data_IF_139058407386
#
_entry.id   IF_139058407386
#
_cell.length_a   1.000
_cell.length_b   1.000
_cell.length_c   1.000
_cell.angle_alpha   90.00
_cell.angle_beta   90.00
_cell.angle_gamma   90.00
#
_symmetry.space_group_name_H-M   'P 1'
#
loop_
_entity.id
_entity.type
_entity.pdbx_description
1 polymer ?
#
# COMPACT_ATOMS: atom_id res chain seq x y z
N UNK A 1 -5.34 -4.27 4.04
CA UNK A 1 -5.22 -5.09 3.79
C UNK A 1 -3.18 -5.66 4.16
N UNK A 2 -2.85 -7.01 4.10
CA UNK A 2 -1.65 -7.46 5.03
C UNK A 2 -0.07 -7.52 3.93
N UNK A 3 -0.64 -7.60 2.73
CA UNK A 3 0.44 -7.26 1.72
C UNK A 3 1.37 -6.31 1.85
N UNK A 4 1.90 -5.36 0.56
CA UNK A 4 2.81 -4.42 0.24
C UNK A 4 3.06 -4.29 -0.82
N UNK A 5 3.39 -3.25 -1.72
CA UNK A 5 4.42 -3.49 -2.55
C UNK A 5 5.81 -3.80 -2.57
N UNK A 6 6.53 -4.51 -3.46
CA UNK A 6 7.91 -4.52 -3.39
C UNK A 6 8.25 -4.95 -4.80
N UNK A 7 9.37 -6.21 -4.68
CA UNK A 7 10.16 -6.04 -6.18
C UNK A 7 10.46 -7.30 -6.55
N UNK A 8 10.51 -7.96 -7.11
CA UNK A 8 10.93 -9.45 -7.55
C UNK A 8 12.53 -9.16 -8.48
N UNK A 9 13.47 -9.86 -8.14
CA UNK A 9 15.01 -10.50 -8.63
C UNK A 9 14.19 -11.07 -10.18
N UNK A 10 14.39 -9.89 -11.16
CA UNK A 10 14.08 -11.10 -12.52
C UNK A 10 15.16 -11.29 -13.50
N UNK A 11 16.31 -10.73 -13.62
CA UNK A 11 17.54 -11.09 -14.06
C UNK A 11 18.86 -10.96 -13.49
N UNK A 12 19.71 -11.48 -13.53
CA UNK A 12 21.20 -11.57 -12.65
C UNK A 12 22.13 -11.30 -13.95
N UNK A 13 22.64 -10.25 -14.05
CA UNK A 13 23.65 -9.99 -15.35
C UNK A 13 25.56 -10.67 -14.47
N UNK A 14 26.18 -10.84 -15.94
CA UNK A 14 27.11 -11.97 -15.40
C UNK A 14 28.38 -11.32 -14.87
N UNK A 15 28.31 -10.21 -14.44
CA UNK A 15 28.77 -9.16 -13.58
C UNK A 15 27.99 -9.15 -12.17
N UNK A 16 27.41 -9.76 -11.97
CA UNK A 16 26.57 -9.85 -10.82
C UNK A 16 25.82 -8.59 -10.08
N UNK A 17 25.21 -7.91 -11.21
CA UNK A 17 24.20 -6.73 -11.20
C UNK A 17 22.61 -7.19 -11.03
N UNK A 18 21.27 -7.10 -10.46
CA UNK A 18 20.25 -7.65 -10.26
C UNK A 18 19.46 -6.79 -10.95
N UNK A 19 18.51 -6.78 -11.76
CA UNK A 19 17.48 -6.04 -12.47
C UNK A 19 16.53 -6.67 -11.63
N UNK A 20 15.57 -5.96 -11.62
CA UNK A 20 14.16 -6.08 -10.99
C UNK A 20 13.00 -5.68 -11.87
N UNK A 21 12.12 -6.13 -11.41
CA UNK A 21 10.62 -5.96 -12.02
C UNK A 21 9.40 -5.51 -10.56
N UNK A 22 8.39 -4.88 -10.95
CA UNK A 22 7.42 -4.50 -10.10
C UNK A 22 6.78 -5.81 -9.24
N UNK A 23 6.35 -5.44 -8.09
CA UNK A 23 4.78 -6.48 -7.68
C UNK A 23 4.31 -4.84 -7.01
N UNK A 24 3.25 -4.87 -7.67
CA UNK A 24 2.37 -3.48 -7.10
C UNK A 24 3.15 -2.27 -7.65
N UNK A 25 2.99 -1.61 -7.06
CA UNK A 25 2.67 0.18 -7.50
C UNK A 25 4.39 0.88 -6.70
N UNK A 26 5.03 -0.32 -6.97
CA UNK A 26 6.58 0.43 -6.82
C UNK A 26 7.45 0.85 -7.84
N UNK A 27 7.70 2.64 -6.90
CA UNK A 27 7.89 3.52 -8.12
C UNK A 27 9.58 3.24 -8.41
N UNK A 28 9.76 3.40 -9.34
CA UNK A 28 11.10 3.13 -9.99
C UNK A 28 12.43 4.06 -9.46
N UNK A 29 11.68 5.94 -10.27
CA UNK A 29 12.12 7.26 -9.84
C UNK A 29 12.49 7.24 -8.70
N UNK A 30 12.13 6.72 -7.85
CA UNK A 30 12.71 6.98 -6.37
C UNK A 30 13.94 5.49 -5.55
N UNK A 31 14.06 4.65 -6.36
CA UNK A 31 14.84 3.66 -5.99
C UNK A 31 15.78 3.86 -5.94
N UNK A 32 16.88 4.68 -7.07
CA UNK A 32 18.56 4.94 -6.87
C UNK A 32 18.71 5.57 -5.55
N UNK A 33 19.71 4.56 -5.51
CA UNK A 33 20.18 5.28 -3.73
C UNK A 33 19.84 4.49 -2.93
N UNK A 34 18.24 3.71 -2.71
CA UNK A 34 17.77 3.15 -1.50
C UNK A 34 18.23 2.19 -1.61
N UNK A 35 18.79 1.29 0.01
CA UNK A 35 19.14 0.46 0.18
C UNK A 35 17.81 -1.01 0.14
N UNK A 36 18.35 -2.04 0.47
CA UNK A 36 16.74 -2.99 0.19
C UNK A 36 17.06 -4.51 0.57
N UNK A 37 16.26 -4.86 1.21
CA UNK A 37 16.28 -6.32 2.06
C UNK A 37 15.91 -7.11 0.50
N UNK A 38 17.12 -8.51 0.30
CA UNK A 38 16.94 -9.25 -0.86
C UNK A 38 16.22 -10.56 0.17
N UNK A 39 15.11 -11.17 0.31
CA UNK A 39 14.30 -11.93 0.69
C UNK A 39 14.81 -13.44 0.23
N UNK A 40 15.89 -14.07 0.43
CA UNK A 40 16.61 -15.71 0.72
C UNK A 40 16.05 -16.42 1.25
N UNK A 41 16.01 -17.95 0.99
CA UNK A 41 15.50 -19.29 2.21
C UNK A 41 16.91 -19.35 3.32
N UNK A 42 17.99 -18.25 3.03
CA UNK A 42 18.84 -18.09 3.98
C UNK A 42 18.95 -17.13 4.53
N UNK A 43 17.96 -15.95 5.03
CA UNK A 43 17.96 -15.16 5.19
C UNK A 43 18.10 -13.73 4.24
N UNK A 44 18.06 -12.46 5.00
CA UNK A 44 18.18 -11.21 4.20
C UNK A 44 19.26 -11.03 3.99
N UNK A 45 19.65 -10.68 2.11
CA UNK A 45 20.55 -10.05 1.88
C UNK A 45 20.58 -8.51 1.42
N UNK A 46 21.16 -7.75 1.84
CA UNK A 46 21.46 -6.60 1.73
C UNK A 46 21.90 -5.94 0.29
N UNK A 47 21.84 -4.97 -0.53
CA UNK A 47 21.38 -4.34 -1.81
C UNK A 47 21.30 -2.51 -1.53
N UNK A 48 21.96 -2.35 -2.64
CA UNK A 48 22.03 -1.07 -3.08
C UNK A 48 20.70 -0.81 -4.35
N UNK A 49 20.00 0.03 -4.30
CA UNK A 49 19.52 -0.21 -5.53
C UNK A 49 20.88 1.72 -6.33
N UNK A 50 21.63 0.76 -7.33
CA UNK A 50 22.77 1.70 -7.86
C UNK A 50 22.40 2.57 -8.89
N UNK A 51 22.96 3.75 -9.13
CA UNK A 51 22.80 5.05 -10.00
C UNK A 51 24.35 5.64 -10.53
N UNK A 52 24.69 6.07 -11.78
CA UNK A 52 25.50 6.68 -11.73
C UNK A 52 26.03 7.63 -11.42
N UNK A 53 27.19 7.98 -11.06
CA UNK A 53 27.50 9.27 -10.26
C UNK A 53 27.31 10.26 -11.23
N UNK A 54 26.81 11.79 -10.41
CA UNK A 54 26.97 12.88 -10.80
C UNK A 54 27.75 13.30 -11.65
N UNK A 55 29.49 13.16 -11.72
CA UNK A 55 30.31 13.45 -12.11
C UNK A 55 30.41 12.66 -13.87
N UNK A 56 29.87 11.35 -13.78
CA UNK A 56 30.09 10.78 -14.83
C UNK A 56 28.54 10.63 -15.87
N UNK A 57 27.68 11.55 -15.16
CA UNK A 57 26.60 12.04 -16.01
C UNK A 57 26.79 13.42 -16.94
N UNK A 58 26.61 13.17 -18.43
CA UNK A 58 26.75 14.38 -18.68
C UNK A 58 24.92 15.11 -19.61
N UNK A 59 25.10 16.81 -19.10
CA UNK A 59 23.96 17.00 -19.51
C UNK A 59 22.50 16.66 -20.46
N UNK A 60 23.70 16.41 -21.74
CA UNK A 60 23.05 15.97 -23.07
C UNK A 60 23.09 14.39 -22.93
N UNK A 61 22.88 13.49 -22.15
CA UNK A 61 23.02 11.82 -21.64
C UNK A 61 22.02 11.78 -20.58
N UNK A 62 21.35 12.62 -19.95
CA UNK A 62 20.89 12.56 -18.75
C UNK A 62 19.95 11.79 -18.80
N UNK A 63 19.45 10.77 -17.88
CA UNK A 63 18.21 9.38 -17.86
C UNK A 63 18.02 9.47 -16.74
N UNK A 64 15.94 9.87 -16.74
CA UNK A 64 15.45 9.47 -15.73
C UNK A 64 15.75 7.60 -15.29
N UNK A 65 15.34 7.54 -14.08
CA UNK A 65 15.48 5.72 -13.46
C UNK A 65 13.96 5.54 -14.19
N UNK A 66 14.36 4.27 -14.76
CA UNK A 66 13.30 3.53 -15.48
C UNK A 66 13.24 2.01 -15.39
N UNK A 67 12.43 1.35 -15.61
CA UNK A 67 12.81 -0.19 -15.02
C UNK A 67 13.84 -0.60 -15.52
N UNK A 68 13.79 -0.32 -16.97
CA UNK A 68 15.12 -1.08 -17.87
C UNK A 68 16.19 -0.74 -17.08
N UNK A 69 16.60 0.23 -16.51
CA UNK A 69 17.91 1.23 -16.15
C UNK A 69 18.22 1.12 -15.46
N UNK A 70 17.24 0.80 -13.79
CA UNK A 70 18.03 0.48 -12.23
C UNK A 70 18.19 -1.03 -12.32
N UNK A 71 19.19 -0.90 -11.59
CA UNK A 71 19.48 -2.42 -10.58
C UNK A 71 19.82 -2.13 -9.11
N UNK A 72 20.05 -3.68 -9.00
CA UNK A 72 20.67 -3.50 -7.35
C UNK A 72 21.83 -4.56 -7.37
N UNK A 73 22.70 -3.97 -6.32
CA UNK A 73 24.49 -4.34 -6.05
C UNK A 73 24.14 -4.94 -4.83
N UNK A 74 24.73 -6.00 -4.86
CA UNK A 74 24.98 -6.82 -3.88
C UNK A 74 26.30 -6.93 -3.34
N UNK A 75 27.64 -6.14 -4.14
CA UNK A 75 28.87 -6.55 -3.84
C UNK A 75 29.57 -7.57 -4.12
N UNK A 76 29.03 -8.10 -5.22
CA UNK A 76 28.82 -9.20 -6.11
C UNK A 76 29.82 -9.03 -7.40
N UNK A 77 30.79 -9.78 -7.97
CA UNK A 77 31.18 -9.36 -9.20
C UNK A 77 31.07 -10.58 -10.26
N UNK A 78 30.00 -11.34 -9.93
CA UNK A 78 29.91 -12.86 -10.90
C UNK A 78 28.35 -13.16 -10.19
N UNK A 79 27.61 -13.76 -11.16
CA UNK A 79 25.86 -14.14 -11.32
C UNK A 79 26.31 -14.89 -10.34
N UNK A 80 27.14 -16.48 -10.34
CA UNK A 80 28.07 -17.26 -9.80
C UNK A 80 27.91 -16.72 -7.69
N UNK A 81 28.47 -16.02 -7.98
CA UNK A 81 28.75 -15.16 -5.99
C UNK A 81 27.52 -14.68 -6.18
N UNK A 82 26.20 -13.89 -6.36
CA UNK A 82 25.49 -13.62 -6.28
C UNK A 82 24.20 -14.93 -6.00
N UNK A 83 24.60 -16.46 -6.27
CA UNK A 83 23.68 -17.26 -6.42
C UNK A 83 24.68 -18.04 -5.19
N UNK A 84 25.60 -17.89 -4.49
CA UNK A 84 26.21 -18.33 -3.38
C UNK A 84 25.39 -17.79 -2.36
N UNK A 85 25.01 -16.29 -2.60
CA UNK A 85 23.91 -15.80 -1.25
C UNK A 85 22.68 -16.40 -1.19
N UNK A 86 22.22 -16.85 -2.20
CA UNK A 86 21.11 -17.54 -1.62
C UNK A 86 19.95 -16.99 -2.84
N UNK A 87 20.60 -15.64 -3.91
CA UNK A 87 19.95 -15.22 -4.25
C UNK A 87 19.80 -15.63 -5.69
N UNK A 88 18.36 -15.73 -6.10
CA UNK A 88 17.62 -16.45 -7.40
C UNK A 88 16.80 -15.21 -7.96
N UNK A 89 16.25 -15.58 -9.13
CA UNK A 89 15.03 -15.47 -10.47
C UNK A 89 13.96 -15.33 -9.33
N UNK A 90 13.10 -14.50 -8.85
CA UNK A 90 11.86 -14.44 -8.06
C UNK A 90 11.79 -14.36 -6.83
N UNK A 91 13.30 -14.02 -6.35
CA UNK A 91 13.45 -13.36 -4.96
C UNK A 91 12.67 -12.03 -4.09
N UNK A 92 12.14 -12.07 -3.50
CA UNK A 92 11.15 -10.77 -3.24
C UNK A 92 12.24 -9.77 -2.67
N UNK A 93 12.06 -8.09 -3.08
CA UNK A 93 13.03 -7.37 -2.75
C UNK A 93 11.76 -6.35 -2.41
N UNK A 94 12.46 -6.44 -1.13
CA UNK A 94 11.86 -4.97 -0.12
C UNK A 94 12.83 -4.27 0.32
N UNK A 95 11.93 -2.94 0.98
CA UNK A 95 12.52 -1.32 1.58
C UNK A 95 12.89 -2.12 3.07
N UNK A 96 14.09 -1.48 4.01
CA UNK A 96 14.40 -1.77 5.13
C UNK A 96 13.19 -1.25 6.12
N UNK A 97 12.98 -2.07 6.79
CA UNK A 97 12.04 -2.00 8.35
C UNK A 97 12.48 -0.61 9.04
N UNK A 98 11.83 0.39 8.54
CA UNK A 98 12.62 1.69 9.78
C UNK A 98 11.01 2.05 9.86
N UNK A 99 10.81 3.10 11.46
CA UNK A 99 9.75 3.28 12.11
C UNK A 99 10.83 4.65 12.33
N UNK A 100 10.08 5.72 12.42
CA UNK A 100 10.29 7.41 12.71
C UNK A 100 9.30 7.91 13.05
N UNK A 101 9.19 9.08 13.97
CA UNK A 101 8.52 9.68 14.49
C UNK A 101 9.13 11.24 14.38
N UNK A 102 8.34 12.24 13.38
CA UNK A 102 9.07 13.69 12.75
C UNK A 102 7.89 14.41 14.08
N UNK A 103 8.13 15.16 14.45
CA UNK A 103 7.84 16.35 15.49
C UNK A 103 6.68 15.67 16.16
N UNK A 104 6.71 14.83 16.67
CA UNK A 104 5.95 14.48 18.01
C UNK A 104 4.46 13.45 17.50
N UNK A 105 3.91 13.79 16.27
CA UNK A 105 2.45 13.32 15.98
C UNK A 105 2.86 12.66 14.46
N UNK A 106 3.74 13.23 13.74
CA UNK A 106 3.85 12.07 12.57
C UNK A 106 4.41 10.93 12.26
N UNK A 107 4.03 9.84 11.88
CA UNK A 107 4.65 8.67 11.58
C UNK A 107 5.21 8.36 10.58
N UNK A 108 6.46 7.67 10.15
CA UNK A 108 6.94 7.20 8.78
C UNK A 108 7.23 5.89 9.36
N UNK A 109 6.95 5.05 8.28
CA UNK A 109 7.62 3.83 7.58
C UNK A 109 6.94 3.44 6.61
N UNK A 110 7.58 2.12 6.16
CA UNK A 110 7.15 1.60 5.43
C UNK A 110 5.93 0.88 5.06
N UNK A 111 5.56 0.57 4.31
CA UNK A 111 3.51 0.26 4.39
C UNK A 111 2.56 0.24 5.28
N UNK A 112 2.63 1.83 5.44
CA UNK A 112 1.59 2.07 6.14
C UNK A 112 0.32 1.94 5.26
N UNK A 113 0.51 1.51 3.91
CA UNK A 113 -0.43 1.15 3.10
C UNK A 113 -0.25 -0.02 3.15
N UNK A 114 -0.89 -1.33 3.90
CA UNK A 114 -1.78 -0.77 4.17
C UNK A 114 -2.02 -1.16 5.72
N UNK A 115 -0.72 -1.50 6.93
CA UNK A 115 -0.65 -1.78 8.07
C UNK A 115 -2.01 -0.83 8.97
N UNK A 116 -2.07 0.58 8.66
CA UNK A 116 -3.18 1.32 8.98
C UNK A 116 -4.85 0.93 9.23
N UNK A 117 -4.96 0.54 7.95
CA UNK A 117 -6.30 -0.02 7.48
C UNK A 117 -6.00 -1.38 8.79
N UNK A 118 -5.27 -2.52 8.68
CA UNK A 118 -5.04 -3.50 9.54
C UNK A 118 -5.23 -3.55 11.20
N UNK A 119 -4.54 -1.72 11.46
CA UNK A 119 -4.69 -1.57 13.21
C UNK A 119 -6.13 -0.86 13.49
N UNK A 120 -6.47 -0.49 12.43
CA UNK A 120 -8.02 0.26 12.66
C UNK A 120 -9.15 -1.34 12.20
N UNK A 121 -8.81 -2.47 12.19
CA UNK A 121 -10.28 -3.38 12.05
C UNK A 121 -9.59 -4.25 13.39
N UNK A 122 -8.34 -4.01 13.99
CA UNK A 122 -7.88 -5.19 15.04
C UNK A 122 -8.58 -4.02 16.65
N UNK A 123 -8.34 -2.54 16.06
CA UNK A 123 -8.95 -2.02 17.07
C UNK A 123 -10.62 -2.38 17.53
N UNK A 124 -11.15 -2.01 16.32
CA UNK A 124 -12.74 -2.31 16.13
C UNK A 124 -12.46 -3.59 17.31
N UNK A 125 -12.19 -4.71 16.69
CA UNK A 125 -12.30 -6.03 17.45
C UNK A 125 -11.76 -5.67 19.17
N UNK A 126 -10.96 -4.96 19.57
CA UNK A 126 -10.63 -4.60 20.83
C UNK A 126 -11.54 -3.98 21.50
N UNK A 127 -12.04 -2.91 21.11
CA UNK A 127 -12.89 -2.02 21.38
C UNK A 127 -14.17 -2.53 22.09
N UNK A 128 -14.78 -3.86 20.92
CA UNK A 128 -16.08 -4.35 21.21
C UNK A 128 -16.15 -5.37 22.00
N UNK A 129 -14.88 -6.25 22.45
CA UNK A 129 -14.11 -6.83 23.25
C UNK A 129 -14.55 -6.42 24.70
N UNK A 130 -13.27 -5.66 24.81
CA UNK A 130 -13.76 -4.79 25.92
C UNK A 130 -14.87 -3.58 26.66
N UNK A 131 -15.53 -3.21 25.67
CA UNK A 131 -16.98 -2.53 26.13
C UNK A 131 -18.00 -4.07 26.42
N UNK A 132 -17.54 -5.22 25.95
CA UNK A 132 -18.38 -6.30 26.32
C UNK A 132 -19.84 -6.04 24.83
N UNK A 133 -19.60 -5.63 24.20
CA UNK A 133 -20.72 -5.24 22.67
C UNK A 133 -21.01 -6.66 22.47
N UNK A 134 -22.29 -7.03 22.25
CA UNK A 134 -22.98 -8.13 21.68
C UNK A 134 -23.63 -7.95 20.69
N UNK A 135 -23.55 -8.14 18.90
CA UNK A 135 -23.95 -7.73 17.91
C UNK A 135 -24.93 -8.27 17.41
N UNK A 136 -25.79 -8.04 17.18
CA UNK A 136 -26.80 -8.88 16.84
C UNK A 136 -26.26 -9.49 15.30
N UNK A 137 -25.50 -9.54 15.34
CA UNK A 137 -24.91 -10.15 13.45
C UNK A 137 -23.45 -10.85 13.62
N UNK A 138 -23.23 -11.47 13.03
CA UNK A 138 -21.24 -12.00 12.61
C UNK A 138 -20.60 -10.85 12.98
N UNK A 139 -19.87 -10.43 12.96
CA UNK A 139 -18.49 -9.63 12.65
C UNK A 139 -17.41 -10.41 12.56
N UNK A 140 -16.88 -10.13 10.93
CA UNK A 140 -15.76 -10.88 10.53
C UNK A 140 -14.32 -9.34 10.55
N UNK A 141 -13.55 -9.96 11.27
CA UNK A 141 -12.27 -9.22 11.09
C UNK A 141 -11.32 -9.65 10.46
N UNK A 142 -10.95 -8.77 9.00
CA UNK A 142 -10.31 -9.12 7.98
C UNK A 142 -9.34 -9.04 6.91
N UNK A 143 -8.32 -9.48 7.00
CA UNK A 143 -6.72 -9.00 6.41
C UNK A 143 -6.54 -9.44 5.16
N UNK A 144 -6.72 -8.82 4.31
CA UNK A 144 -6.97 -9.80 3.04
C UNK A 144 -5.49 -9.38 2.52
N UNK A 145 -5.01 -10.38 1.39
CA UNK A 145 -3.35 -10.30 0.38
C UNK A 145 -3.57 -10.34 -0.71
N UNK A 146 -2.18 -9.52 -1.23
CA UNK A 146 -2.73 -9.45 -2.92
C UNK A 146 -3.72 -8.41 -3.19
N UNK A 147 -4.05 -7.51 -2.50
CA UNK A 147 -4.79 -6.07 -2.43
C UNK A 147 -4.10 -5.61 -3.86
N UNK A 148 -2.48 -4.97 -3.57
CA UNK A 148 -1.64 -4.39 -4.62
C UNK A 148 -1.61 -4.67 -5.49
N UNK A 149 -1.97 -6.32 -6.13
CA UNK A 149 -1.63 -7.12 -7.08
C UNK A 149 -2.98 -6.92 -8.00
N UNK A 150 -4.09 -6.61 -7.19
CA UNK A 150 -5.40 -6.67 -8.09
C UNK A 150 -6.59 -7.38 -7.28
N UNK A 151 -6.75 -6.96 -5.32
CA UNK A 151 -7.34 -6.99 -4.82
C UNK A 151 -8.10 -8.96 -4.60
N UNK A 152 -7.02 -9.49 -4.76
CA UNK A 152 -7.40 -10.84 -4.76
C UNK A 152 -7.98 -11.63 -3.55
N UNK A 153 -7.21 -11.28 -2.57
CA UNK A 153 -7.97 -11.46 -1.21
C UNK A 153 -8.96 -10.96 -0.74
N UNK A 154 -9.51 -9.96 -1.47
CA UNK A 154 -10.54 -10.02 -0.89
C UNK A 154 -11.77 -9.98 -1.90
N UNK A 155 -11.93 -10.82 -2.77
CA UNK A 155 -12.62 -11.57 -3.95
C UNK A 155 -13.11 -13.11 -3.41
N UNK A 156 -12.02 -13.55 -2.72
CA UNK A 156 -11.87 -14.98 -2.18
C UNK A 156 -12.17 -14.80 -0.88
N UNK A 157 -12.12 -13.77 0.59
CA UNK A 157 -12.83 -13.62 1.35
C UNK A 157 -14.34 -13.24 1.52
N UNK A 158 -14.67 -12.39 -0.22
CA UNK A 158 -16.50 -12.52 -0.28
C UNK A 158 -16.96 -13.71 -0.37
N UNK A 159 -16.09 -14.67 -1.47
CA UNK A 159 -16.57 -16.09 -1.87
C UNK A 159 -17.19 -17.06 -0.71
N UNK A 160 -16.06 -16.94 0.57
CA UNK A 160 -15.74 -17.41 1.40
C UNK A 160 -16.76 -17.15 2.51
N UNK A 161 -16.98 -16.03 2.60
CA UNK A 161 -17.74 -15.10 4.20
C UNK A 161 -18.97 -15.19 3.09
N UNK A 162 -19.70 -14.84 2.09
CA UNK A 162 -20.23 -14.30 1.84
C UNK A 162 -20.84 -13.04 2.35
N UNK A 163 -20.58 -12.16 2.75
CA UNK A 163 -20.93 -11.33 3.96
C UNK A 163 -22.13 -10.54 3.41
N UNK A 164 -22.86 -9.77 3.86
CA UNK A 164 -24.32 -8.95 3.63
C UNK A 164 -23.20 -7.32 3.39
N UNK A 165 -22.99 -7.17 4.50
CA UNK A 165 -21.92 -5.69 4.32
C UNK A 165 -20.51 -6.23 4.36
N UNK A 166 -19.74 -5.26 3.35
CA UNK A 166 -18.31 -4.77 3.48
C UNK A 166 -18.43 -2.89 4.32
N UNK A 167 -17.02 -3.48 4.94
CA UNK A 167 -16.89 -1.68 5.69
C UNK A 167 -15.26 -1.76 5.48
N UNK A 168 -14.68 -1.49 4.20
CA UNK A 168 -13.13 -1.44 3.82
C UNK A 168 -12.28 -0.43 4.33
N UNK A 169 -11.39 -0.47 5.28
CA UNK A 169 -10.38 0.75 5.83
C UNK A 169 -8.97 0.54 4.63
N UNK A 170 -8.80 1.35 4.11
CA UNK A 170 -7.74 1.72 3.64
C UNK A 170 -6.55 3.11 3.48
N UNK A 171 -6.16 3.63 2.64
CA UNK A 171 -5.15 4.18 2.99
C UNK A 171 -5.73 5.67 1.79
N UNK A 172 -5.52 6.75 1.44
CA UNK A 172 -5.26 7.89 0.38
C UNK A 172 -4.72 8.95 0.41
N UNK A 173 -4.53 9.36 -0.08
CA UNK A 173 -3.68 10.82 -0.45
C UNK A 173 -4.09 12.02 0.28
N UNK A 174 -3.06 12.31 0.98
CA UNK A 174 -3.33 14.01 1.44
C UNK A 174 -2.70 14.99 0.34
N UNK A 175 -3.42 15.49 -0.15
CA UNK A 175 -3.59 16.55 -1.44
C UNK A 175 -2.94 17.70 -1.19
N UNK A 176 -2.27 17.90 0.19
CA UNK A 176 -1.62 19.15 1.01
C UNK A 176 -0.38 18.63 0.35
N UNK A 177 0.07 17.77 -0.24
CA UNK A 177 1.45 17.31 -0.71
C UNK A 177 1.82 18.54 -2.05
N UNK A 178 2.87 18.96 -1.79
CA UNK A 178 3.13 19.67 -2.51
C UNK A 178 3.30 19.08 -4.20
N UNK A 179 3.40 19.74 -5.57
CA UNK A 179 2.63 19.17 -6.70
C UNK A 179 1.97 18.37 -6.89
N UNK A 180 0.47 18.10 -6.30
CA UNK A 180 -0.66 17.79 -5.91
C UNK A 180 -1.53 18.84 -6.33
N UNK A 181 -2.54 18.71 -7.31
CA UNK A 181 -3.06 19.65 -7.70
C UNK A 181 -4.81 19.30 -7.74
N UNK A 182 -5.17 19.96 -6.04
CA UNK A 182 -6.61 20.43 -5.53
C UNK A 182 -8.26 19.95 -6.63
N UNK A 183 -7.70 20.61 -7.47
CA UNK A 183 -8.93 20.61 -8.58
C UNK A 183 -9.15 19.54 -9.11
N UNK A 184 -8.51 18.48 -9.47
CA UNK A 184 -8.31 17.57 -9.75
C UNK A 184 -8.27 16.45 -8.62
N UNK A 185 -7.87 16.72 -7.75
CA UNK A 185 -7.76 15.13 -6.91
C UNK A 185 -8.52 15.22 -5.49
N UNK A 186 -9.40 16.66 -5.58
CA UNK A 186 -9.92 17.08 -4.70
C UNK A 186 -8.98 17.25 -3.29
N UNK A 187 -9.95 17.40 -2.12
CA UNK A 187 -9.17 18.24 -0.86
C UNK A 187 -9.24 17.29 0.07
N UNK A 188 -8.48 16.53 0.60
CA UNK A 188 -8.03 15.64 1.80
C UNK A 188 -6.70 16.26 2.42
N UNK A 189 -6.82 16.09 3.59
CA UNK A 189 -5.38 16.29 4.61
C UNK A 189 -5.25 15.53 5.54
N UNK A 190 -4.55 15.15 5.94
CA UNK A 190 -3.53 14.43 7.35
C UNK A 190 -4.21 14.87 8.53
N UNK A 191 -4.92 14.10 9.54
CA UNK A 191 -4.96 14.66 11.23
C UNK A 191 -6.39 15.40 10.85
N UNK A 192 -6.95 15.97 9.66
CA UNK A 192 -8.56 16.56 9.46
C UNK A 192 -9.48 15.41 9.76
N UNK A 193 -9.69 14.02 10.09
CA UNK A 193 -10.06 12.76 9.97
C UNK A 193 -10.10 11.94 8.48
N UNK A 194 -10.96 10.71 9.00
CA UNK A 194 -10.74 9.85 7.85
C UNK A 194 -11.95 10.81 6.57
N UNK A 195 -11.36 9.83 5.30
CA UNK A 195 -11.84 10.21 4.31
C UNK A 195 -13.12 8.93 4.29
N UNK A 196 -14.52 9.84 3.82
CA UNK A 196 -15.59 8.68 3.33
C UNK A 196 -15.53 8.99 1.82
N UNK A 197 -15.66 7.64 0.84
CA UNK A 197 -15.31 7.79 -0.34
C UNK A 197 -16.76 7.77 -0.76
N UNK A 198 -16.98 8.51 -1.58
CA UNK A 198 -18.40 8.58 -2.70
C UNK A 198 -17.90 8.01 -4.18
N UNK A 199 -18.33 6.71 -4.38
CA UNK A 199 -18.08 5.85 -5.66
C UNK A 199 -18.74 5.12 -6.40
N UNK A 200 -18.86 4.82 -7.45
CA UNK A 200 -19.59 3.52 -8.02
C UNK A 200 -19.32 2.15 -7.01
N UNK A 201 -18.48 1.70 -6.66
CA UNK A 201 -18.52 0.41 -6.25
C UNK A 201 -18.82 0.98 -4.47
N UNK A 202 -19.32 2.15 -4.25
CA UNK A 202 -19.87 2.37 -2.42
C UNK A 202 -20.95 2.43 -2.50
N UNK A 203 -21.90 1.74 -1.90
CA UNK A 203 -23.30 1.72 -1.48
C UNK A 203 -23.92 3.11 -0.86
N UNK A 204 -24.70 3.40 -1.52
CA UNK A 204 -25.67 5.03 -0.73
C UNK A 204 -25.88 5.37 0.22
N UNK A 205 -26.64 4.24 0.58
CA UNK A 205 -27.21 3.94 2.52
C UNK A 205 -26.26 3.53 3.05
N UNK A 206 -25.39 2.59 2.90
CA UNK A 206 -24.78 2.24 4.16
C UNK A 206 -23.73 3.58 4.27
N UNK A 207 -22.92 4.42 2.74
CA UNK A 207 -22.48 5.20 3.15
C UNK A 207 -22.95 6.53 4.13
N UNK A 208 -24.18 6.81 3.86
CA UNK A 208 -25.11 7.65 4.44
C UNK A 208 -25.35 7.03 6.11
N UNK A 209 -25.33 5.94 6.33
CA UNK A 209 -25.40 5.31 7.61
C UNK A 209 -23.83 5.78 8.57
N UNK A 210 -23.06 5.41 7.31
CA UNK A 210 -21.61 6.32 8.43
C UNK A 210 -21.55 7.43 8.38
N UNK A 211 -21.57 8.22 7.85
CA UNK A 211 -22.07 9.63 7.84
C UNK A 211 -22.59 10.12 8.60
N UNK A 212 -23.79 9.57 8.74
CA UNK A 212 -24.55 10.40 10.27
C UNK A 212 -24.56 10.25 11.19
N UNK A 213 -23.66 8.38 11.27
CA UNK A 213 -23.23 8.49 12.69
C UNK A 213 -22.31 9.07 13.06
N UNK A 214 -21.45 9.27 12.19
CA UNK A 214 -20.14 10.46 12.46
C UNK A 214 -20.34 11.66 12.58
N UNK A 215 -21.15 12.04 11.94
CA UNK A 215 -22.12 13.61 12.94
C UNK A 215 -22.81 13.49 13.71
N UNK A 216 -23.18 12.36 14.03
CA UNK A 216 -24.43 12.37 15.66
C UNK A 216 -23.16 12.27 16.97
N UNK A 217 -22.10 11.41 16.47
CA UNK A 217 -21.03 11.19 17.61
C UNK A 217 -20.03 12.47 17.43
N UNK A 218 -20.31 13.12 16.33
CA UNK A 218 -19.41 14.63 16.10
C UNK A 218 -17.85 14.23 15.72
N UNK A 219 -17.93 12.91 15.13
CA UNK A 219 -16.30 12.36 14.67
C UNK A 219 -16.07 13.04 13.36
N UNK A 220 -14.82 13.83 13.45
CA UNK A 220 -14.53 14.50 12.02
C UNK A 220 -13.94 13.72 10.85
N UNK A 221 -14.91 14.23 9.86
CA UNK A 221 -14.27 13.33 8.35
C UNK A 221 -14.10 13.87 7.32
N UNK A 222 -13.99 13.39 5.97
CA UNK A 222 -13.67 14.05 4.96
C UNK A 222 -14.10 13.07 3.95
N UNK A 223 -14.87 14.09 2.77
CA UNK A 223 -15.41 13.31 1.58
C UNK A 223 -14.49 13.65 0.35
N UNK A 224 -14.09 12.50 -0.49
CA UNK A 224 -13.67 12.38 -1.87
C UNK A 224 -14.42 11.58 -2.86
N UNK A 225 -14.57 11.92 -3.66
CA UNK A 225 -15.45 11.33 -4.82
C UNK A 225 -14.62 10.65 -5.90
N UNK A 226 -14.92 9.87 -6.31
CA UNK A 226 -14.20 8.67 -7.32
C UNK A 226 -15.02 8.51 -8.04
N UNK A 227 -14.62 8.59 -9.68
CA UNK A 227 -15.71 8.22 -10.78
C UNK A 227 -15.48 6.79 -11.47
N UNK A 228 -14.43 6.06 -10.96
CA UNK A 228 -14.63 4.76 -11.32
C UNK A 228 -14.69 3.63 -10.76
N UNK A 229 -12.88 3.75 -10.12
CA UNK A 229 -12.74 2.50 -9.38
C UNK A 229 -12.55 3.08 -8.17
N UNK A 230 -12.52 2.54 -6.64
CA UNK A 230 -11.56 2.97 -5.42
C UNK A 230 -10.13 2.66 -5.60
N UNK A 231 -9.98 1.58 -6.19
CA UNK A 231 -8.70 1.13 -6.25
C UNK A 231 -8.19 0.27 -4.74
N UNK A 232 -9.46 0.23 -3.95
CA UNK A 232 -9.09 -0.41 -3.12
C UNK A 232 -9.92 -1.90 -2.78
N UNK A 233 -9.61 -3.03 -1.69
CA UNK A 233 -10.54 -4.20 -1.72
C UNK A 233 -12.20 -4.08 -1.79
N UNK A 234 -12.37 -2.21 -1.77
CA UNK A 234 -13.82 -2.31 -1.69
C UNK A 234 -14.59 -2.48 -3.18
N UNK A 235 -14.13 -2.33 -3.99
CA UNK A 235 -14.14 -2.94 -5.77
C UNK A 235 -14.84 -4.13 -5.75
N UNK A 236 -13.29 -5.40 -4.85
CA UNK A 236 -13.42 -6.23 -4.97
C UNK A 236 -14.86 -6.86 -4.38
N UNK A 237 -15.15 -6.01 -3.05
CA UNK A 237 -16.74 -6.30 -1.84
C UNK A 237 -17.47 -6.58 -2.98
N UNK A 238 -17.76 -4.77 -3.57
CA UNK A 238 -19.04 -4.43 -4.29
C UNK A 238 -19.24 -5.36 -5.44
N UNK A 239 -18.29 -5.88 -6.03
CA UNK A 239 -18.78 -6.48 -7.66
C UNK A 239 -18.58 -7.85 -7.72
N UNK A 240 -18.06 -8.71 -6.71
CA UNK A 240 -17.71 -10.57 -6.26
C UNK A 240 -19.18 -11.07 -5.70
N UNK A 241 -19.43 -12.18 -5.90
CA UNK A 241 -20.52 -13.18 -5.72
C UNK A 241 -21.51 -12.14 -4.95
N UNK A 242 -21.85 -11.83 -6.52
CA UNK A 242 -23.47 -11.16 -6.67
C UNK A 242 -23.61 -9.84 -6.49
N UNK A 243 -22.62 -9.00 -5.37
CA UNK A 243 -22.44 -8.32 -5.13
C UNK A 243 -22.56 -7.95 -3.56
N UNK A 244 -21.71 -7.09 -2.76
CA UNK A 244 -21.72 -6.83 -1.37
C UNK A 244 -22.49 -5.57 -0.96
N UNK A 245 -22.99 -4.65 -0.33
CA UNK A 245 -23.38 -3.54 0.27
C UNK A 245 -21.75 -3.14 0.59
N UNK A 246 -21.20 -2.42 0.22
CA UNK A 246 -19.40 -1.95 0.55
C UNK A 246 -19.53 -0.59 0.72
N UNK A 247 -18.67 -0.15 1.54
CA UNK A 247 -18.50 1.05 2.11
C UNK A 247 -16.56 1.67 2.55
N UNK A 248 -16.21 2.27 2.03
CA UNK A 248 -14.28 3.04 2.35
C UNK A 248 -14.57 3.57 3.09
N UNK A 249 -13.42 3.76 4.08
CA UNK A 249 -12.88 4.34 4.86
C UNK A 249 -11.64 4.54 4.91
N UNK A 250 -10.91 5.68 4.46
CA UNK A 250 -9.65 5.92 4.15
C UNK A 250 -8.95 6.70 5.10
N UNK A 251 -7.39 6.79 4.86
CA UNK A 251 -6.91 7.69 6.22
C UNK A 251 -5.96 8.57 4.98
N UNK A 252 -5.70 9.44 5.13
CA UNK A 252 -5.07 10.52 4.09
C UNK A 252 -3.33 10.00 4.56
N UNK A 253 -2.63 9.88 3.79
CA UNK A 253 -1.44 9.95 4.34
C UNK A 253 -0.39 10.60 3.02
N UNK A 254 0.89 10.93 3.39
CA UNK A 254 1.91 11.17 2.49
C UNK A 254 2.92 10.56 1.79
N UNK A 255 3.27 10.25 0.46
CA UNK A 255 4.37 9.90 0.24
C UNK A 255 4.11 8.08 -0.26
N UNK A 256 2.71 8.08 -0.15
CA UNK A 256 1.95 6.66 -0.78
C UNK A 256 3.26 6.08 -1.55
N UNK A 257 3.53 4.64 -1.55
CA UNK A 257 4.19 3.86 -2.75
C UNK A 257 5.95 4.20 -2.72
N UNK A 258 6.12 5.55 -1.62
CA UNK A 258 7.17 6.18 -1.85
C UNK A 258 8.24 5.95 -1.00
N UNK A 259 8.08 5.71 0.59
CA UNK A 259 8.69 5.85 1.48
C UNK A 259 9.07 4.23 1.99
#
# INVERSE_FOLDING_TARGET
>A
HADEISWYVNYISDDGLIYVIRNGGSDHQIAPSKIVNIHTKNGIVKGVFGWPAIHTRSAAKEQAPKLDNIFIDVGCKTKEAVAELGVHVGCVITYPDTFHVLNKDHFVCRALDNRMGGFMIAQVARLLHENKKNLPFGLYITNSVQEEIGLRGAEMITHTIQPNVAIVTDVTHDTTTPMIEKKTQGHCEMGKGPVIAYAPAVQQKLRDLITETAEAHKIPFQRAALSRATGTDTDAFAYSNGGVASALISLPLRYMHTT
#
